data_IF_092668958078
#
_entry.id   IF_092668958078
#
_cell.length_a   1.000
_cell.length_b   1.000
_cell.length_c   1.000
_cell.angle_alpha   90.00
_cell.angle_beta   90.00
_cell.angle_gamma   90.00
#
_symmetry.space_group_name_H-M   'P 1'
#
loop_
_entity.id
_entity.type
_entity.pdbx_description
1 polymer ?
#
# COMPACT_ATOMS: atom_id res chain seq x y z
N UNK A 1 -38.08 6.63 -26.53
CA UNK A 1 -38.11 6.65 -25.23
C UNK A 1 -36.78 6.89 -24.88
N UNK A 2 -36.73 8.26 -23.90
CA UNK A 2 -35.30 8.47 -23.14
C UNK A 2 -34.76 7.40 -22.73
N UNK A 3 -33.41 6.92 -21.86
CA UNK A 3 -32.71 5.81 -21.43
C UNK A 3 -33.12 6.47 -20.08
N UNK A 4 -33.51 5.82 -19.44
CA UNK A 4 -33.66 6.24 -17.76
C UNK A 4 -32.43 5.86 -17.17
N UNK A 5 -31.75 6.83 -16.60
CA UNK A 5 -30.56 6.47 -15.86
C UNK A 5 -30.46 5.47 -15.28
N UNK A 6 -29.86 5.04 -15.21
CA UNK A 6 -29.41 3.76 -13.89
C UNK A 6 -28.88 4.58 -12.79
N UNK A 7 -29.33 3.47 -11.42
CA UNK A 7 -28.89 4.40 -10.19
C UNK A 7 -26.96 4.68 -10.86
N UNK A 8 -26.47 5.61 -10.70
CA UNK A 8 -25.32 6.56 -10.31
C UNK A 8 -24.55 5.37 -9.31
N UNK A 9 -23.89 4.11 -9.93
CA UNK A 9 -22.82 3.15 -8.87
C UNK A 9 -22.27 4.29 -8.79
N UNK A 10 -22.15 5.11 -7.31
CA UNK A 10 -20.61 5.42 -6.70
C UNK A 10 -19.78 4.47 -6.35
N UNK A 11 -18.54 4.24 -7.00
CA UNK A 11 -17.75 2.99 -6.69
C UNK A 11 -17.04 3.49 -5.79
N UNK A 12 -17.50 2.76 -4.08
CA UNK A 12 -17.18 2.82 -3.09
C UNK A 12 -16.02 2.07 -2.55
N UNK A 13 -15.68 1.53 -3.40
CA UNK A 13 -14.81 0.24 -3.39
C UNK A 13 -13.60 -0.29 -2.93
N UNK A 14 -12.74 0.59 -2.42
CA UNK A 14 -11.22 0.75 -2.04
C UNK A 14 -11.13 1.34 -0.81
N UNK A 15 -11.22 0.94 0.07
CA UNK A 15 -10.93 1.39 1.61
C UNK A 15 -9.60 0.69 2.57
N UNK A 16 -9.03 1.48 3.48
CA UNK A 16 -8.07 0.78 3.76
C UNK A 16 -8.94 -0.19 4.60
N UNK A 17 -8.08 -1.46 4.79
CA UNK A 17 -8.43 -2.75 5.53
C UNK A 17 -7.31 -3.01 6.03
N UNK A 18 -7.47 -3.99 6.96
CA UNK A 18 -6.48 -4.93 8.18
C UNK A 18 -6.97 -6.02 7.71
N UNK A 19 -5.82 -6.66 6.62
CA UNK A 19 -6.04 -8.36 5.86
C UNK A 19 -5.18 -8.94 7.13
N UNK A 20 -5.87 -10.22 8.21
CA UNK A 20 -5.36 -11.33 8.61
C UNK A 20 -4.98 -12.29 8.05
N UNK A 21 -3.40 -12.34 7.96
CA UNK A 21 -3.16 -13.76 7.87
C UNK A 21 -2.77 -15.00 8.31
N UNK A 22 -1.87 -16.35 7.78
CA UNK A 22 -1.61 -17.21 9.39
C UNK A 22 0.22 -16.49 9.89
N UNK A 23 0.90 -16.03 8.84
CA UNK A 23 2.24 -15.17 9.40
C UNK A 23 2.05 -14.09 9.63
N UNK A 24 1.34 -13.17 8.83
CA UNK A 24 1.46 -11.87 8.94
C UNK A 24 0.33 -10.90 8.74
N UNK A 25 -0.34 -9.96 9.10
CA UNK A 25 -1.00 -8.26 8.83
C UNK A 25 -0.28 -7.96 8.17
N UNK A 26 -1.38 -7.26 7.29
CA UNK A 26 -1.42 -5.91 6.47
C UNK A 26 -2.02 -5.20 6.95
N UNK A 27 -1.58 -4.30 7.64
CA UNK A 27 -2.00 -2.98 8.17
C UNK A 27 -2.03 -1.75 6.88
N UNK A 28 -2.87 -1.16 6.90
CA UNK A 28 -3.21 0.17 6.44
C UNK A 28 -1.63 1.07 6.42
N UNK A 29 -1.42 1.07 5.66
CA UNK A 29 0.24 1.99 5.78
C UNK A 29 0.05 3.44 6.08
N UNK A 30 0.82 3.62 6.75
CA UNK A 30 1.11 5.20 7.93
C UNK A 30 2.44 5.52 7.93
N UNK A 31 2.52 7.08 8.39
CA UNK A 31 4.27 7.10 8.11
C UNK A 31 4.92 6.68 9.64
N UNK A 32 3.63 5.92 10.92
CA UNK A 32 4.08 5.28 11.89
C UNK A 32 4.89 3.71 11.63
N UNK A 33 4.82 3.44 10.10
CA UNK A 33 6.08 2.34 9.70
C UNK A 33 7.00 2.82 9.36
N UNK A 34 7.33 4.07 8.87
CA UNK A 34 8.62 4.47 8.72
C UNK A 34 10.01 3.83 9.46
N UNK A 35 9.98 3.84 10.37
CA UNK A 35 10.99 2.99 11.61
C UNK A 35 11.10 2.11 10.77
N UNK A 36 10.09 0.79 10.84
CA UNK A 36 10.14 -0.17 10.63
C UNK A 36 9.96 -0.80 9.39
N UNK A 37 9.88 -0.03 8.49
CA UNK A 37 10.42 -0.32 6.66
C UNK A 37 11.92 -0.05 6.64
N UNK A 38 12.46 0.75 7.55
CA UNK A 38 14.42 1.40 7.66
C UNK A 38 14.74 0.11 7.69
N UNK A 39 13.93 0.12 8.99
CA UNK A 39 14.95 -0.88 9.70
C UNK A 39 14.94 -2.34 8.54
N UNK A 40 13.56 -2.79 8.22
CA UNK A 40 13.20 -3.61 6.62
C UNK A 40 14.20 -3.49 5.76
N UNK A 41 14.54 -2.32 4.89
CA UNK A 41 15.48 -1.89 4.00
C UNK A 41 16.79 -2.08 4.32
N UNK A 42 17.23 -2.50 5.34
CA UNK A 42 18.51 -2.83 5.82
C UNK A 42 19.72 -3.78 5.22
N UNK A 43 18.61 -4.92 4.81
CA UNK A 43 18.91 -6.16 4.39
C UNK A 43 19.98 -6.01 3.00
N UNK A 44 20.94 -7.13 2.84
CA UNK A 44 21.83 -7.30 1.79
C UNK A 44 21.34 -6.47 0.14
N UNK A 45 21.88 -5.64 0.02
CA UNK A 45 21.63 -4.76 -1.09
C UNK A 45 21.76 -5.12 -3.09
N UNK A 46 22.31 -6.68 -2.67
CA UNK A 46 22.54 -7.72 -3.64
C UNK A 46 21.26 -8.24 -3.98
N UNK A 47 20.71 -8.38 -3.68
CA UNK A 47 19.14 -9.08 -3.12
C UNK A 47 18.03 -8.04 -3.73
N UNK A 48 18.80 -6.62 -4.24
CA UNK A 48 17.36 -6.26 -4.89
C UNK A 48 17.51 -5.55 -6.05
N UNK A 49 18.26 -6.75 -7.07
CA UNK A 49 18.47 -6.13 -8.28
C UNK A 49 17.54 -5.63 -9.34
N UNK A 50 16.61 -5.83 -8.88
CA UNK A 50 15.27 -5.56 -9.89
C UNK A 50 13.90 -4.33 -9.39
N UNK A 51 14.74 -4.09 -7.88
CA UNK A 51 13.84 -3.04 -7.24
C UNK A 51 14.39 -1.55 -6.43
N UNK A 52 13.71 -0.89 -6.31
CA UNK A 52 14.61 0.34 -5.88
C UNK A 52 13.78 0.21 -4.31
N UNK A 53 15.03 -0.18 -3.48
CA UNK A 53 14.61 -0.27 -1.72
C UNK A 53 15.30 1.17 -1.06
N UNK A 54 14.97 2.07 -0.45
CA UNK A 54 15.18 3.29 0.26
C UNK A 54 16.17 2.72 1.25
N UNK A 55 17.39 4.13 0.94
CA UNK A 55 18.65 3.88 1.50
C UNK A 55 18.59 4.44 2.79
N UNK A 56 17.78 5.71 2.95
CA UNK A 56 18.07 6.07 4.39
C UNK A 56 16.72 6.35 4.81
N UNK A 57 16.57 7.44 6.28
CA UNK A 57 15.20 7.81 6.52
C UNK A 57 14.58 8.83 5.66
N UNK A 58 15.06 9.83 4.85
CA UNK A 58 14.29 10.49 3.99
C UNK A 58 13.95 10.18 3.29
N UNK A 59 14.94 8.64 2.08
CA UNK A 59 13.73 7.83 1.08
C UNK A 59 12.83 7.07 1.52
N UNK A 60 13.26 6.19 2.79
CA UNK A 60 12.15 5.69 3.30
C UNK A 60 10.60 6.52 3.32
N UNK A 61 10.44 8.02 4.29
CA UNK A 61 9.86 8.85 4.39
C UNK A 61 9.29 9.45 2.87
N UNK A 62 9.67 9.57 2.08
CA UNK A 62 9.65 9.74 0.59
C UNK A 62 8.88 8.35 -0.14
N UNK A 63 8.72 7.61 0.20
CA UNK A 63 8.60 6.44 -0.47
C UNK A 63 7.24 5.77 0.50
N UNK A 64 6.63 6.42 1.40
CA UNK A 64 5.83 6.17 2.35
C UNK A 64 4.82 7.51 1.87
N UNK A 65 5.11 8.33 1.51
CA UNK A 65 4.84 9.47 1.47
C UNK A 65 3.97 9.51 -0.02
N UNK A 66 4.87 8.89 -1.07
CA UNK A 66 4.30 8.84 -2.63
C UNK A 66 3.46 7.62 -2.66
N UNK A 67 3.41 6.57 -1.81
CA UNK A 67 2.53 5.72 -1.60
C UNK A 67 1.52 6.01 -1.03
N UNK A 68 1.18 6.76 0.21
CA UNK A 68 -0.27 7.38 0.39
C UNK A 68 -0.91 8.53 -0.34
N UNK A 69 -0.07 9.13 -1.06
CA UNK A 69 -0.19 9.73 -2.36
C UNK A 69 -1.07 9.05 -3.18
N UNK A 70 -0.58 8.04 -3.86
CA UNK A 70 -1.97 7.47 -4.80
C UNK A 70 -2.42 6.95 -4.37
N UNK A 71 -2.67 6.38 -3.05
CA UNK A 71 -4.16 6.12 -2.30
C UNK A 71 -4.98 7.26 -1.90
N UNK A 72 -4.57 8.53 -1.54
CA UNK A 72 -5.44 9.84 -1.82
C UNK A 72 -6.14 10.13 -3.09
N UNK A 73 -4.97 9.89 -4.35
CA UNK A 73 -5.56 9.75 -5.72
C UNK A 73 -6.36 8.64 -5.82
N UNK A 74 -6.74 7.84 -5.00
CA UNK A 74 -7.33 5.94 -5.22
C UNK A 74 -6.52 5.18 -6.29
N UNK A 75 -5.28 5.73 -6.77
CA UNK A 75 -4.66 4.51 -7.42
C UNK A 75 -4.07 3.51 -6.78
N UNK A 76 -3.77 3.28 -5.83
CA UNK A 76 -3.28 2.11 -4.45
C UNK A 76 -3.91 2.32 -3.53
N UNK A 77 -4.00 1.05 -2.94
CA UNK A 77 -3.82 0.60 -1.63
C UNK A 77 -2.95 -0.07 -0.90
N UNK A 78 -2.25 1.04 -0.11
CA UNK A 78 -0.82 0.75 0.48
C UNK A 78 -0.59 -0.28 1.74
N UNK A 79 -0.54 -1.08 2.19
CA UNK A 79 0.01 -1.63 3.39
C UNK A 79 1.29 -2.13 3.71
N UNK A 80 1.20 -1.41 5.61
CA UNK A 80 2.72 -2.43 6.15
C UNK A 80 2.11 -3.64 5.87
N UNK A 81 3.60 -4.81 6.22
CA UNK A 81 3.35 -6.08 6.45
C UNK A 81 4.57 -6.09 7.64
N UNK A 82 3.41 -6.50 8.47
CA UNK A 82 3.29 -6.59 9.85
C UNK A 82 3.48 -8.15 10.14
N UNK A 83 4.35 -8.67 11.43
CA UNK A 83 5.11 -10.25 11.33
C UNK A 83 4.14 -10.38 12.53
N UNK A 84 2.97 -11.51 12.77
CA UNK A 84 2.07 -11.40 13.64
C UNK A 84 3.00 -11.95 15.24
N UNK A 85 4.24 -12.43 14.82
CA UNK A 85 4.60 -13.04 16.34
C UNK A 85 5.08 -12.33 17.03
N UNK A 86 5.93 -11.00 16.18
CA UNK A 86 7.13 -10.02 16.57
C UNK A 86 6.59 -8.58 16.87
N UNK A 87 4.97 -8.17 16.06
CA UNK A 87 4.33 -7.17 16.00
C UNK A 87 5.41 -6.82 14.85
N UNK A 88 6.89 -6.56 14.55
CA UNK A 88 7.61 -5.66 13.19
C UNK A 88 7.24 -5.62 12.27
N UNK A 89 7.27 -4.18 11.40
CA UNK A 89 6.91 -4.42 10.32
C UNK A 89 8.52 -4.80 9.87
N UNK A 90 7.89 -5.83 8.62
CA UNK A 90 8.55 -6.61 8.23
C UNK A 90 8.80 -6.53 6.28
N UNK A 91 8.31 -5.73 6.02
CA UNK A 91 7.96 -4.62 4.53
C UNK A 91 6.78 -4.02 4.36
N UNK A 92 6.86 -3.80 2.57
CA UNK A 92 5.34 -3.40 2.40
C UNK A 92 5.23 -3.77 1.32
N UNK A 93 3.55 -4.00 0.68
CA UNK A 93 3.01 -4.63 -0.97
C UNK A 93 1.84 -3.36 -0.65
N UNK A 94 1.31 -3.43 -1.88
CA UNK A 94 0.25 -2.42 -2.64
C UNK A 94 -0.40 -3.24 -3.21
N UNK A 95 -2.14 -2.98 -3.28
CA UNK A 95 -3.02 -3.45 -4.53
C UNK A 95 -2.80 -1.70 -5.58
N UNK A 96 -2.30 -1.48 -6.51
CA UNK A 96 -1.98 -0.29 -7.46
C UNK A 96 -2.43 -0.55 -8.85
N UNK A 97 -2.37 0.68 -9.45
CA UNK A 97 -3.21 0.59 -10.67
C UNK A 97 -4.84 0.56 -10.97
N UNK A 98 -5.33 0.72 -9.89
CA UNK A 98 -6.61 0.44 -9.75
C UNK A 98 -7.26 1.24 -10.99
N UNK A 99 -8.03 0.93 -11.46
CA UNK A 99 -8.84 1.55 -12.81
C UNK A 99 -10.45 1.54 -12.88
N UNK A 100 -10.93 1.95 -12.25
CA UNK A 100 -12.18 1.60 -12.47
C UNK A 100 -13.18 2.11 -13.85
N UNK A 101 -13.71 1.10 -14.90
CA UNK A 101 -14.13 1.43 -16.12
C UNK A 101 -15.67 1.61 -15.76
N UNK A 102 -15.72 2.90 -16.62
CA UNK A 102 -17.27 3.57 -16.33
C UNK A 102 -18.10 3.16 -17.17
N UNK A 103 -18.02 1.90 -18.08
CA UNK A 103 -18.74 1.19 -18.90
C UNK A 103 -19.34 -0.44 -18.35
N UNK A 104 -20.57 -0.67 -19.63
CA UNK A 104 -20.53 -2.18 -19.37
C UNK A 104 -19.61 -3.20 -20.41
#
# INVERSE_FOLDING_TARGET
MSPVAGPELKPTLVEPVTLEGRFVRLEPLTMAHVPGLLAAAAGPRDSYGFTLVPQDEAETRAYVEAALGEQEARRALPFATVDRASGRTVGSTRFFNIEFWPWP
#
